data_IF_930677923954
#
_entry.id   IF_930677923954
#
_cell.length_a   1.000
_cell.length_b   1.000
_cell.length_c   1.000
_cell.angle_alpha   90.00
_cell.angle_beta   90.00
_cell.angle_gamma   90.00
#
_symmetry.space_group_name_H-M   'P 1'
#
loop_
_entity.id
_entity.type
_entity.pdbx_description
1 polymer ?
#
# COMPACT_ATOMS: atom_id res chain seq x y z
N UNK A 1 -66.18 28.07 -18.44
CA UNK A 1 -66.37 26.45 -17.80
C UNK A 1 -64.67 25.89 -18.74
N UNK A 2 -64.17 25.56 -17.84
CA UNK A 2 -64.18 23.86 -17.47
C UNK A 2 -63.40 23.14 -18.10
N UNK A 3 -62.53 22.49 -17.76
CA UNK A 3 -60.99 22.67 -17.10
C UNK A 3 -59.90 21.42 -18.01
N UNK A 4 -58.58 22.03 -17.46
CA UNK A 4 -57.58 21.39 -17.51
C UNK A 4 -57.13 19.91 -17.31
N UNK A 5 -57.05 18.94 -17.93
CA UNK A 5 -56.64 17.92 -17.41
C UNK A 5 -55.05 17.60 -16.45
N UNK A 6 -54.51 17.42 -15.65
CA UNK A 6 -53.50 17.24 -14.83
C UNK A 6 -53.48 15.92 -15.39
N UNK A 7 -51.66 14.61 -15.20
CA UNK A 7 -51.40 13.74 -15.21
C UNK A 7 -50.81 13.67 -13.63
N UNK A 8 -51.16 12.77 -13.23
CA UNK A 8 -50.23 12.89 -11.71
C UNK A 8 -49.22 12.06 -11.46
N UNK A 9 -48.26 12.82 -10.58
CA UNK A 9 -47.33 13.09 -10.21
C UNK A 9 -47.48 11.39 -9.12
N UNK A 10 -46.56 9.84 -9.72
CA UNK A 10 -46.62 9.13 -8.99
C UNK A 10 -45.31 9.30 -8.13
N UNK A 11 -45.47 9.12 -6.46
CA UNK A 11 -44.65 9.52 -5.63
C UNK A 11 -43.76 7.85 -5.35
N UNK A 12 -42.41 7.91 -5.43
CA UNK A 12 -41.82 6.98 -4.18
C UNK A 12 -42.22 6.35 -2.88
N UNK A 13 -42.06 5.39 -2.27
CA UNK A 13 -42.03 4.94 -1.39
C UNK A 13 -40.90 3.88 -0.56
N UNK A 14 -40.93 3.73 0.99
CA UNK A 14 -39.28 3.84 1.10
C UNK A 14 -38.80 2.20 1.06
N UNK A 15 -37.58 2.21 0.92
CA UNK A 15 -36.82 0.68 1.47
C UNK A 15 -36.94 0.77 2.96
N UNK A 16 -37.35 -0.31 3.78
CA UNK A 16 -37.56 -0.70 5.30
C UNK A 16 -36.17 -1.35 5.44
N UNK A 17 -35.28 -0.71 6.76
CA UNK A 17 -34.35 -1.66 7.31
C UNK A 17 -34.85 -2.59 7.90
N UNK A 18 -34.37 -3.31 8.32
CA UNK A 18 -34.15 -4.55 9.41
C UNK A 18 -32.80 -4.92 10.04
N UNK A 19 -32.22 -5.17 10.88
CA UNK A 19 -31.15 -4.91 12.00
C UNK A 19 -30.36 -6.03 12.09
N UNK A 20 -29.13 -6.29 12.02
CA UNK A 20 -28.32 -7.40 13.13
C UNK A 20 -27.10 -6.70 13.10
N UNK A 21 -26.95 -6.01 14.46
CA UNK A 21 -26.06 -5.93 15.60
C UNK A 21 -25.05 -7.09 15.28
N UNK A 22 -24.18 -6.15 15.76
CA UNK A 22 -22.21 -6.77 16.08
C UNK A 22 -21.75 -7.33 15.56
N UNK A 23 -20.40 -7.00 15.24
CA UNK A 23 -18.83 -7.97 15.62
C UNK A 23 -18.47 -6.18 15.53
N UNK A 24 -17.96 -5.77 16.21
CA UNK A 24 -16.37 -4.98 16.55
C UNK A 24 -15.75 -5.84 16.44
N UNK A 25 -14.39 -5.57 15.72
CA UNK A 25 -12.82 -5.46 16.51
C UNK A 25 -12.70 -5.24 15.08
N UNK A 26 -11.77 -3.96 14.78
CA UNK A 26 -10.18 -3.57 15.00
C UNK A 26 -9.76 -3.65 14.23
N UNK A 27 -9.11 -3.68 13.23
CA UNK A 27 -8.10 -2.44 13.22
C UNK A 27 -8.47 -1.58 12.30
N UNK A 28 -9.24 -0.07 12.94
CA UNK A 28 -9.42 1.32 12.91
C UNK A 28 -7.65 1.69 12.82
N UNK A 29 -7.23 1.98 11.60
CA UNK A 29 -5.94 3.18 11.93
C UNK A 29 -6.62 3.95 10.53
N UNK A 30 -6.95 5.60 11.09
CA UNK A 30 -7.86 6.43 10.06
C UNK A 30 -7.13 6.45 8.76
N UNK A 31 -7.73 5.99 7.57
CA UNK A 31 -7.31 5.88 6.13
C UNK A 31 -7.84 7.14 5.63
N UNK A 32 -7.93 8.44 6.27
CA UNK A 32 -7.85 9.49 5.80
C UNK A 32 -7.20 9.40 4.77
N UNK A 33 -6.93 8.98 3.52
CA UNK A 33 -6.33 8.78 2.44
C UNK A 33 -6.80 9.82 1.70
N UNK A 34 -6.25 11.12 0.81
CA UNK A 34 -6.57 11.94 0.36
C UNK A 34 -7.17 10.94 -0.71
N UNK A 35 -8.31 11.58 -1.37
CA UNK A 35 -9.27 10.85 -2.50
C UNK A 35 -8.35 10.66 -3.76
N UNK A 36 -7.23 11.73 -3.93
CA UNK A 36 -5.93 11.85 -4.83
C UNK A 36 -4.71 10.87 -4.77
N UNK A 37 -4.17 10.84 -3.25
CA UNK A 37 -3.43 9.44 -3.43
C UNK A 37 -4.11 8.18 -3.42
N UNK A 38 -4.95 7.99 -2.93
CA UNK A 38 -5.88 6.80 -3.40
C UNK A 38 -5.80 6.85 -4.52
N UNK A 39 -6.35 7.54 -5.43
CA UNK A 39 -6.30 6.79 -7.26
C UNK A 39 -4.81 7.14 -7.24
N UNK A 40 -4.04 7.51 -7.00
CA UNK A 40 -2.71 7.62 -7.68
C UNK A 40 -1.77 6.13 -7.46
N UNK A 41 -2.12 5.50 -5.73
CA UNK A 41 -2.14 3.84 -5.68
C UNK A 41 -2.70 3.11 -6.45
N UNK A 42 -3.82 3.30 -7.05
CA UNK A 42 -4.63 2.42 -7.90
C UNK A 42 -4.23 2.64 -9.00
N UNK A 43 -3.65 3.94 -9.51
CA UNK A 43 -3.12 4.32 -11.03
C UNK A 43 -1.66 2.86 -10.74
N UNK A 44 -0.68 3.17 -10.03
CA UNK A 44 0.14 3.19 -9.94
C UNK A 44 0.25 1.23 -10.26
N UNK A 45 -0.97 0.48 -9.17
CA UNK A 45 -0.94 -0.76 -9.29
C UNK A 45 -1.68 -1.44 -10.87
N UNK A 46 -2.34 -0.64 -11.23
CA UNK A 46 -2.90 -0.86 -12.58
C UNK A 46 -1.89 -0.49 -13.52
N UNK A 47 -0.80 0.00 -13.57
CA UNK A 47 0.29 0.47 -14.43
C UNK A 47 1.53 -0.91 -14.22
N UNK A 48 1.82 -1.02 -13.14
CA UNK A 48 2.18 -2.83 -12.79
C UNK A 48 1.85 -3.64 -13.36
N UNK A 49 0.25 -4.16 -13.21
CA UNK A 49 0.06 -4.68 -13.57
C UNK A 49 -0.65 -5.02 -15.36
N UNK A 50 -0.26 -3.95 -16.03
CA UNK A 50 -0.43 -3.84 -17.87
C UNK A 50 1.59 -4.35 -17.98
N UNK A 51 2.42 -3.72 -16.77
CA UNK A 51 3.49 -4.28 -17.12
C UNK A 51 3.52 -5.71 -17.11
N UNK A 52 3.68 -6.41 -16.20
CA UNK A 52 3.73 -7.69 -16.13
C UNK A 52 2.64 -8.43 -16.81
N UNK A 53 1.68 -8.12 -17.47
CA UNK A 53 1.16 -8.75 -18.78
C UNK A 53 1.65 -8.47 -19.86
N UNK A 54 2.16 -7.57 -20.17
CA UNK A 54 3.01 -7.02 -21.71
C UNK A 54 4.43 -8.21 -21.48
N UNK A 55 5.25 -7.86 -20.24
CA UNK A 55 6.33 -9.00 -20.11
C UNK A 55 6.13 -10.46 -20.48
N UNK A 56 4.65 -11.06 -19.87
CA UNK A 56 4.58 -12.53 -19.82
C UNK A 56 4.19 -12.46 -20.97
N UNK A 57 3.43 -11.72 -21.96
CA UNK A 57 2.65 -11.68 -23.34
C UNK A 57 3.30 -11.81 -24.70
N UNK A 58 3.30 -12.84 -25.79
CA UNK A 58 3.74 -12.31 -27.07
C UNK A 58 3.24 -11.10 -27.62
N UNK A 59 4.11 -10.49 -28.42
CA UNK A 59 3.45 -9.27 -28.77
C UNK A 59 2.61 -9.41 -30.02
N UNK A 60 2.00 -10.54 -30.40
CA UNK A 60 1.28 -10.83 -31.21
C UNK A 60 -0.19 -10.74 -31.22
N UNK A 61 -0.21 -10.91 -29.53
CA UNK A 61 -1.95 -10.97 -29.39
C UNK A 61 -2.40 -9.30 -29.14
N UNK A 62 -3.76 -9.35 -30.06
CA UNK A 62 -4.14 -8.45 -29.64
C UNK A 62 -4.33 -8.11 -28.40
N UNK A 63 -4.86 -8.37 -27.83
CA UNK A 63 -4.28 -7.69 -25.76
C UNK A 63 -3.36 -7.04 -25.83
N UNK A 64 -2.09 -7.54 -26.35
CA UNK A 64 -0.88 -6.55 -25.99
C UNK A 64 -1.37 -5.53 -27.08
N UNK A 65 -1.21 -5.16 -27.94
CA UNK A 65 -1.77 -3.53 -28.43
C UNK A 65 -2.45 -3.42 -27.75
N UNK A 66 -3.43 -3.19 -27.19
CA UNK A 66 -4.40 -2.85 -26.19
C UNK A 66 -4.15 -2.35 -24.92
N UNK A 67 -3.32 -3.23 -23.90
CA UNK A 67 -2.07 -2.74 -22.67
C UNK A 67 -1.34 -1.94 -23.10
N UNK A 68 -0.94 -1.75 -24.10
CA UNK A 68 0.47 -0.76 -24.50
C UNK A 68 -0.42 0.43 -24.46
N UNK A 69 -1.79 0.47 -25.15
CA UNK A 69 -2.51 1.72 -25.71
C UNK A 69 -3.03 2.45 -24.08
N UNK A 70 -3.32 1.46 -23.79
CA UNK A 70 -3.50 1.27 -22.20
C UNK A 70 -2.80 2.38 -21.30
N UNK A 71 -1.17 1.63 -21.47
CA UNK A 71 -0.46 2.04 -20.81
C UNK A 71 0.36 3.70 -21.05
N UNK A 72 0.03 4.09 -22.26
CA UNK A 72 0.85 5.46 -23.03
C UNK A 72 -0.54 6.11 -22.19
N UNK A 73 -1.66 6.09 -22.10
CA UNK A 73 -2.52 7.21 -21.70
C UNK A 73 -2.86 7.33 -19.88
N UNK A 74 -2.47 6.15 -19.47
CA UNK A 74 -2.23 5.91 -17.83
C UNK A 74 -0.74 7.04 -17.40
N UNK A 75 0.30 6.90 -18.33
CA UNK A 75 1.38 7.34 -17.98
C UNK A 75 1.28 9.20 -18.63
N UNK A 76 0.48 9.41 -19.22
CA UNK A 76 0.03 10.72 -19.58
C UNK A 76 -0.39 11.76 -18.22
N UNK A 77 0.96 12.51 -18.05
CA UNK A 77 0.10 13.67 -17.01
C UNK A 77 -0.61 14.69 -17.13
N UNK A 78 -1.07 14.87 -18.56
CA UNK A 78 -2.13 15.53 -19.61
C UNK A 78 -3.62 15.14 -19.33
N UNK A 79 -3.54 13.61 -18.93
CA UNK A 79 -5.02 12.97 -19.21
C UNK A 79 -5.59 13.02 -18.28
N UNK A 80 -7.35 13.63 -18.38
CA UNK A 80 -8.25 13.73 -17.16
C UNK A 80 -8.14 12.74 -15.92
N UNK A 81 -8.20 13.08 -15.04
CA UNK A 81 -8.51 11.74 -13.96
C UNK A 81 -9.89 10.72 -14.58
N UNK A 82 -10.79 11.20 -14.96
CA UNK A 82 -11.98 10.51 -15.74
C UNK A 82 -11.57 9.70 -16.25
N UNK A 83 -10.84 9.68 -17.53
CA UNK A 83 -9.91 9.09 -18.99
C UNK A 83 -9.06 7.98 -18.11
N UNK A 84 -8.79 8.57 -17.56
CA UNK A 84 -7.28 7.04 -16.28
C UNK A 84 -8.47 6.25 -15.87
N UNK A 85 -9.44 6.52 -15.17
CA UNK A 85 -10.56 5.69 -14.58
C UNK A 85 -10.97 5.04 -15.46
N UNK A 86 -11.63 5.23 -16.45
CA UNK A 86 -12.16 4.61 -17.36
C UNK A 86 -11.48 3.61 -18.33
N UNK A 87 -10.11 3.99 -18.87
CA UNK A 87 -9.29 3.48 -19.12
C UNK A 87 -8.80 2.18 -18.52
N UNK A 88 -8.55 2.39 -17.07
CA UNK A 88 -7.89 1.27 -15.66
C UNK A 88 -9.72 0.75 -15.44
N UNK A 89 -10.73 0.74 -15.84
CA UNK A 89 -11.93 -0.13 -15.88
C UNK A 89 -12.38 -1.01 -16.92
N UNK A 90 -11.71 -0.23 -18.31
CA UNK A 90 -12.29 -1.05 -19.11
C UNK A 90 -11.00 -2.12 -19.58
N UNK A 91 -9.70 -2.01 -19.37
CA UNK A 91 -8.77 -2.96 -19.94
C UNK A 91 -8.27 -4.22 -18.63
N UNK A 92 -8.21 -3.29 -17.48
CA UNK A 92 -8.12 -4.20 -15.97
C UNK A 92 -10.00 -4.96 -15.42
N UNK A 93 -10.65 -4.47 -15.73
CA UNK A 93 -11.87 -4.53 -15.04
C UNK A 93 -12.28 -3.86 -14.14
N UNK A 94 -12.57 -4.89 -12.75
CA UNK A 94 -12.86 -4.59 -11.35
C UNK A 94 -11.46 -4.54 -10.47
N UNK A 95 -10.39 -3.47 -10.81
CA UNK A 95 -8.89 -3.27 -9.89
C UNK A 95 -8.72 -3.33 -9.06
N UNK A 96 -10.23 -2.65 -7.89
CA UNK A 96 -10.03 -2.43 -6.86
C UNK A 96 -10.14 -3.89 -6.04
N UNK A 97 -11.09 -4.91 -6.70
CA UNK A 97 -11.43 -6.54 -6.15
C UNK A 97 -9.91 -7.34 -6.52
N UNK A 98 -9.28 -7.05 -7.38
CA UNK A 98 -7.80 -7.92 -7.77
C UNK A 98 -7.16 -7.27 -6.73
N UNK A 99 -7.14 -5.67 -6.23
CA UNK A 99 -5.84 -5.41 -5.73
C UNK A 99 -5.99 -5.78 -4.23
N UNK A 100 -6.97 -5.74 -3.66
CA UNK A 100 -7.80 -6.09 -2.65
C UNK A 100 -7.64 -7.80 -2.10
N UNK A 101 -7.70 -8.70 -3.39
CA UNK A 101 -7.13 -10.08 -3.25
C UNK A 101 -5.79 -10.13 -2.95
N UNK A 102 -5.09 -9.33 -3.91
CA UNK A 102 -3.62 -9.94 -3.80
C UNK A 102 -2.93 -8.66 -2.56
N UNK A 103 -2.96 -7.92 -2.54
CA UNK A 103 -3.10 -7.24 -0.47
C UNK A 103 -3.18 -8.34 0.75
N UNK A 104 -4.18 -9.08 0.26
CA UNK A 104 -4.75 -10.29 0.98
C UNK A 104 -3.65 -11.65 1.17
N UNK A 105 -3.66 -11.95 -0.44
CA UNK A 105 -2.23 -12.87 -0.91
C UNK A 105 -1.04 -12.60 -0.14
N UNK A 106 -0.52 -10.97 -0.50
CA UNK A 106 0.74 -11.18 0.05
C UNK A 106 0.82 -10.87 1.48
N UNK A 107 -0.13 -10.64 2.54
CA UNK A 107 0.10 -10.73 3.59
C UNK A 107 -0.21 -12.18 4.38
N UNK A 108 -0.96 -13.05 3.46
CA UNK A 108 -1.10 -14.60 4.36
C UNK A 108 0.56 -15.05 3.53
N UNK A 109 0.92 -14.85 2.52
CA UNK A 109 2.68 -15.23 2.15
C UNK A 109 3.32 -14.66 2.94
N UNK A 110 3.67 -13.51 3.44
CA UNK A 110 4.08 -12.39 3.96
C UNK A 110 4.15 -13.19 5.22
N UNK A 111 3.11 -13.64 5.92
CA UNK A 111 2.87 -14.08 7.21
C UNK A 111 3.37 -15.79 7.23
N UNK A 112 3.00 -16.61 6.29
CA UNK A 112 3.89 -18.08 6.31
C UNK A 112 5.57 -18.15 6.60
N UNK A 113 5.73 -17.33 5.34
CA UNK A 113 7.05 -17.01 4.99
C UNK A 113 7.87 -16.37 6.53
N UNK A 114 7.39 -15.55 7.09
CA UNK A 114 8.01 -14.88 8.71
C UNK A 114 7.49 -15.91 9.67
N UNK A 115 6.81 -16.90 9.69
CA UNK A 115 6.78 -18.00 10.79
C UNK A 115 8.16 -18.38 10.96
N UNK A 116 8.78 -18.02 11.93
CA UNK A 116 10.11 -18.59 12.25
C UNK A 116 9.99 -20.13 13.21
N UNK A 117 9.98 -21.27 12.10
CA UNK A 117 9.53 -22.44 13.21
C UNK A 117 10.69 -22.97 14.21
N UNK A 118 11.20 -22.70 15.49
CA UNK A 118 11.73 -23.24 16.33
C UNK A 118 12.49 -24.50 15.67
N UNK A 119 13.91 -24.00 15.41
CA UNK A 119 14.45 -24.95 14.56
C UNK A 119 15.54 -25.75 15.88
N UNK A 120 14.89 -26.88 15.84
CA UNK A 120 15.18 -28.11 16.83
C UNK A 120 16.98 -28.15 16.32
N UNK A 121 18.18 -27.26 17.07
CA UNK A 121 19.44 -27.00 16.61
C UNK A 121 19.66 -28.30 17.82
N UNK A 122 20.64 -29.13 17.73
CA UNK A 122 21.49 -30.14 18.72
C UNK A 122 22.15 -28.57 19.64
N UNK A 123 22.05 -28.36 21.03
CA UNK A 123 22.41 -27.30 22.04
C UNK A 123 23.53 -26.86 21.86
N UNK A 124 23.94 -25.90 20.82
CA UNK A 124 24.83 -25.10 20.86
C UNK A 124 25.02 -24.32 22.11
N UNK A 125 25.98 -24.28 22.71
CA UNK A 125 26.59 -23.70 24.21
C UNK A 125 26.85 -22.32 23.76
N UNK A 126 26.18 -21.48 24.47
CA UNK A 126 25.86 -20.52 24.16
C UNK A 126 26.96 -19.37 24.97
N UNK A 127 27.66 -18.78 24.76
CA UNK A 127 28.60 -17.45 25.42
C UNK A 127 28.30 -16.62 25.37
N UNK A 128 28.38 -15.91 27.07
CA UNK A 128 28.21 -14.84 27.26
C UNK A 128 28.97 -13.82 27.34
N UNK A 129 29.34 -13.11 26.05
CA UNK A 129 30.44 -11.57 26.47
C UNK A 129 29.52 -11.08 27.29
N UNK A 130 30.68 -10.46 28.50
CA UNK A 130 30.61 -9.14 29.28
C UNK A 130 31.49 -8.29 28.63
N UNK A 131 30.87 -7.29 28.16
CA UNK A 131 31.31 -6.20 27.79
C UNK A 131 31.54 -5.09 28.85
N UNK A 132 33.00 -4.75 29.76
CA UNK A 132 33.96 -3.72 30.50
C UNK A 132 34.29 -2.68 29.52
N UNK A 133 33.95 -1.51 30.37
CA UNK A 133 34.38 -0.25 29.47
C UNK A 133 35.61 -0.28 30.99
N UNK A 134 36.95 -0.26 30.38
CA UNK A 134 38.25 0.22 30.98
C UNK A 134 37.85 1.46 30.78
N UNK A 135 38.19 2.13 32.02
CA UNK A 135 38.31 3.70 31.90
C UNK A 135 39.82 3.22 32.57
N UNK A 136 40.75 4.28 31.34
CA UNK A 136 41.64 4.15 30.71
C UNK A 136 42.02 5.85 32.20
N UNK A 137 42.29 5.85 33.46
CA UNK A 137 42.68 6.01 34.40
C UNK A 137 44.10 6.60 34.59
N UNK A 138 44.56 7.13 33.50
CA UNK A 138 46.02 8.17 32.94
C UNK A 138 46.29 8.95 32.14
N UNK A 139 46.40 10.05 33.12
CA UNK A 139 47.07 11.51 33.07
C UNK A 139 45.97 12.48 32.30
N UNK A 140 45.70 13.31 32.47
CA UNK A 140 45.28 15.04 31.97
C UNK A 140 45.05 15.06 31.24
N UNK A 141 43.62 15.36 30.15
CA UNK A 141 43.32 17.08 30.05
C UNK A 141 41.84 17.01 29.94
N UNK A 142 41.03 17.95 30.13
CA UNK A 142 39.95 18.22 30.23
C UNK A 142 38.98 18.55 29.02
N UNK A 143 38.15 17.29 28.72
CA UNK A 143 37.35 17.21 27.42
C UNK A 143 35.84 16.20 27.95
N UNK A 144 34.67 16.99 28.02
CA UNK A 144 33.92 16.37 28.71
C UNK A 144 33.12 15.04 28.17
N UNK A 145 32.48 14.34 29.06
CA UNK A 145 32.25 12.76 28.57
C UNK A 145 31.12 12.74 27.85
N UNK A 146 31.18 12.47 26.62
CA UNK A 146 29.77 12.95 26.07
C UNK A 146 29.94 11.40 24.45
N UNK A 147 31.21 11.14 24.76
CA UNK A 147 31.53 10.57 22.87
C UNK A 147 31.91 9.08 23.77
N UNK A 148 32.01 8.62 24.85
CA UNK A 148 32.15 7.04 24.76
C UNK A 148 30.75 6.56 24.66
N UNK A 149 30.00 6.88 24.12
CA UNK A 149 28.38 6.46 23.42
C UNK A 149 28.51 5.38 22.21
N UNK A 150 27.76 4.21 22.49
CA UNK A 150 28.20 3.47 21.87
C UNK A 150 27.67 4.05 19.96
N UNK A 151 28.53 4.53 19.14
CA UNK A 151 27.69 4.87 18.09
C UNK A 151 27.33 4.24 16.96
N UNK A 152 25.85 3.97 16.48
CA UNK A 152 25.32 3.37 15.08
C UNK A 152 26.11 4.39 14.06
N UNK A 153 26.87 3.88 12.79
CA UNK A 153 27.74 4.42 12.33
C UNK A 153 26.98 4.82 10.62
N UNK A 154 25.71 5.76 11.56
CA UNK A 154 24.64 6.58 10.46
C UNK A 154 25.40 7.87 10.26
N UNK A 155 26.22 8.39 8.99
CA UNK A 155 26.46 9.64 8.71
C UNK A 155 25.05 9.90 8.10
N UNK A 156 25.24 11.40 9.09
CA UNK A 156 23.89 12.37 9.05
C UNK A 156 24.81 13.39 8.39
N UNK A 157 24.57 13.92 7.48
CA UNK A 157 25.30 14.54 6.32
C UNK A 157 24.01 16.30 7.08
N UNK A 158 24.98 16.70 8.07
CA UNK A 158 24.52 18.34 8.09
C UNK A 158 24.64 19.18 6.80
N UNK A 159 23.79 19.36 5.92
CA UNK A 159 24.02 20.65 5.46
C UNK A 159 23.20 21.88 6.31
N UNK A 160 24.42 23.06 6.23
CA UNK A 160 24.49 23.83 7.02
C UNK A 160 23.23 24.88 6.05
N UNK A 161 22.31 25.55 6.67
CA UNK A 161 22.00 26.89 6.24
C UNK A 161 22.77 27.86 6.38
#
# INVERSE_FOLDING_TARGET
>A
MHRRKKLPIQKLPPSQTTPSTSSLNSEDVGDEEDAGEKFERELKWCIEQLNASLSTSDSMKKIYSEHLRALQTLQNAKAPMAKKRQVMSMTLGNYREKMKEEKAKFVAESTRKARLQPQCSPETKSVFLRKVAVSNKDSSSDVPASIAEFKFNFSIDHEDS
#
